data_IF_447558438501
#
_entry.id   IF_447558438501
#
_cell.length_a   1.000
_cell.length_b   1.000
_cell.length_c   1.000
_cell.angle_alpha   90.00
_cell.angle_beta   90.00
_cell.angle_gamma   90.00
#
_symmetry.space_group_name_H-M   'P 1'
#
loop_
_entity.id
_entity.type
_entity.pdbx_description
1 polymer ?
#
# COMPACT_ATOMS: atom_id res chain seq x y z
N UNK A 1 -8.37 8.38 5.65
CA UNK A 1 -6.80 8.62 6.18
C UNK A 1 -6.82 9.39 7.39
N UNK A 2 -7.02 8.13 8.65
CA UNK A 2 -6.94 8.55 10.13
C UNK A 2 -5.85 7.35 10.56
N UNK A 3 -4.94 6.96 10.68
CA UNK A 3 -4.35 6.01 11.50
C UNK A 3 -5.15 6.36 13.14
N UNK A 4 -5.35 4.95 13.68
CA UNK A 4 -6.11 5.34 14.76
C UNK A 4 -5.59 6.43 16.25
N UNK A 5 -4.43 6.45 15.62
CA UNK A 5 -3.35 7.30 16.40
C UNK A 5 -2.48 8.47 16.15
N UNK A 6 -1.89 8.80 16.03
CA UNK A 6 -1.00 10.29 15.48
C UNK A 6 -0.34 9.68 15.11
N UNK A 7 0.25 8.41 15.86
CA UNK A 7 1.84 7.56 15.62
C UNK A 7 1.71 6.96 14.27
N UNK A 8 0.45 6.09 13.93
CA UNK A 8 -0.02 5.41 12.87
C UNK A 8 0.11 6.14 11.73
N UNK A 9 -0.83 7.38 12.41
CA UNK A 9 -0.69 8.86 11.22
C UNK A 9 0.03 9.03 9.87
N UNK A 10 1.41 9.00 11.21
CA UNK A 10 2.48 9.62 10.34
C UNK A 10 3.18 8.69 9.64
N UNK A 11 3.02 7.56 10.44
CA UNK A 11 3.87 6.33 9.55
C UNK A 11 2.95 6.17 8.26
N UNK A 12 1.73 6.25 8.10
CA UNK A 12 0.78 5.91 7.10
C UNK A 12 1.20 7.15 6.33
N UNK A 13 1.45 8.48 6.33
CA UNK A 13 1.30 9.47 5.46
C UNK A 13 3.14 9.47 4.79
N UNK A 14 3.97 8.93 6.07
CA UNK A 14 5.60 8.43 5.10
C UNK A 14 5.38 7.96 3.91
N UNK A 15 4.56 6.49 4.27
CA UNK A 15 4.10 5.08 3.54
C UNK A 15 3.80 6.17 2.01
N UNK A 16 2.89 6.70 2.44
CA UNK A 16 1.86 7.25 1.21
C UNK A 16 2.66 8.28 0.17
N UNK A 17 3.37 9.33 0.68
CA UNK A 17 4.55 9.89 -0.01
C UNK A 17 6.08 9.18 -0.03
N UNK A 18 6.24 8.45 0.06
CA UNK A 18 7.01 6.63 -0.49
C UNK A 18 6.48 6.61 -1.82
N UNK A 19 4.74 6.00 -1.54
CA UNK A 19 4.34 5.91 -3.12
C UNK A 19 3.85 6.45 -3.72
N UNK A 20 3.89 7.46 -3.34
CA UNK A 20 3.03 8.67 -4.45
C UNK A 20 4.23 9.19 -5.21
N UNK A 21 5.72 9.23 -4.60
CA UNK A 21 7.34 9.65 -5.65
C UNK A 21 7.27 8.48 -6.45
N UNK A 22 7.35 7.43 -6.22
CA UNK A 22 7.48 5.93 -7.23
C UNK A 22 6.82 5.91 -8.09
N UNK A 23 4.89 6.66 -7.81
CA UNK A 23 4.41 6.75 -8.84
C UNK A 23 4.61 8.06 -10.01
N UNK A 24 4.81 8.91 -9.40
CA UNK A 24 5.30 10.00 -10.48
C UNK A 24 6.61 9.46 -11.25
N UNK A 25 7.53 9.30 -10.60
CA UNK A 25 8.93 8.46 -11.52
C UNK A 25 8.38 7.35 -12.67
N UNK A 26 7.15 6.23 -12.18
CA UNK A 26 7.15 5.40 -12.91
C UNK A 26 6.24 5.82 -13.69
N UNK A 27 5.55 6.89 -13.93
CA UNK A 27 4.47 7.61 -14.79
C UNK A 27 5.51 8.40 -15.94
N UNK A 28 6.83 9.01 -15.39
CA UNK A 28 7.62 9.65 -16.34
C UNK A 28 8.60 8.69 -16.96
N UNK A 29 8.78 7.40 -16.74
CA UNK A 29 8.77 6.24 -17.62
C UNK A 29 8.60 5.75 -18.38
N UNK A 30 7.16 5.57 -18.26
CA UNK A 30 5.97 4.92 -18.80
C UNK A 30 4.51 5.38 -18.61
N UNK A 31 4.56 6.82 -19.44
CA UNK A 31 3.24 7.40 -19.49
C UNK A 31 2.13 6.30 -19.76
N UNK A 32 2.28 4.83 -20.39
CA UNK A 32 0.70 3.83 -20.38
C UNK A 32 1.02 3.18 -19.26
N UNK A 33 1.35 3.47 -18.35
CA UNK A 33 1.51 2.27 -17.24
C UNK A 33 -0.12 2.43 -16.51
N UNK A 34 -0.10 1.11 -16.44
CA UNK A 34 -2.05 0.53 -16.20
C UNK A 34 -1.53 0.56 -14.63
N UNK A 35 -2.89 1.10 -13.76
CA UNK A 35 -2.86 0.34 -12.88
C UNK A 35 -2.75 -1.42 -12.51
N UNK A 36 -2.36 -1.95 -10.91
CA UNK A 36 -1.64 -2.61 -10.64
C UNK A 36 -3.67 -3.89 -10.99
N UNK A 37 -3.64 -5.27 -11.36
CA UNK A 37 -4.76 -5.76 -11.06
C UNK A 37 -5.67 -5.95 -9.87
N UNK A 38 -6.48 -5.49 -9.72
CA UNK A 38 -7.22 -5.48 -8.62
C UNK A 38 -7.43 -6.82 -7.55
N UNK A 39 -7.32 -8.31 -8.74
CA UNK A 39 -7.15 -9.48 -7.95
C UNK A 39 -5.72 -9.33 -6.95
N UNK A 40 -4.62 -9.02 -7.35
CA UNK A 40 -3.62 -8.82 -6.98
C UNK A 40 -3.19 -7.63 -5.49
N UNK A 41 -3.97 -6.56 -5.91
CA UNK A 41 -3.98 -5.71 -5.13
C UNK A 41 -4.96 -6.05 -3.73
N UNK A 42 -5.98 -6.95 -3.76
CA UNK A 42 -6.81 -7.23 -3.14
C UNK A 42 -6.51 -8.42 -1.97
N UNK A 43 -5.41 -9.48 -3.00
CA UNK A 43 -4.90 -10.27 -2.54
C UNK A 43 -3.34 -10.21 -1.34
N UNK A 44 -3.05 -8.78 -1.57
CA UNK A 44 -1.72 -7.92 -1.19
C UNK A 44 -2.46 -6.85 0.54
N UNK A 45 -3.58 -6.93 0.12
CA UNK A 45 -4.09 -5.81 1.46
C UNK A 45 -4.64 -7.03 2.39
N UNK A 46 -5.34 -8.32 1.74
CA UNK A 46 -5.68 -9.59 2.80
C UNK A 46 -4.81 -10.15 3.47
N UNK A 47 -3.39 -9.93 2.96
CA UNK A 47 -2.25 -10.71 3.33
C UNK A 47 -2.43 -10.13 4.63
N UNK A 48 -2.08 -8.72 4.91
CA UNK A 48 -1.86 -7.56 6.53
C UNK A 48 -3.60 -7.76 7.40
N UNK A 49 -4.19 -7.55 6.54
CA UNK A 49 -5.42 -7.03 7.34
C UNK A 49 -7.13 -8.06 6.61
N UNK A 50 -6.72 -9.37 6.25
CA UNK A 50 -7.64 -10.52 6.27
C UNK A 50 -8.01 -11.23 7.28
N UNK A 51 -8.82 -12.27 8.23
CA UNK A 51 -9.00 -12.59 8.96
C UNK A 51 -7.75 -14.36 8.95
N UNK A 52 -6.87 -14.37 7.65
CA UNK A 52 -6.47 -15.11 7.57
C UNK A 52 -5.10 -14.37 7.85
N UNK A 53 -4.43 -13.60 8.47
CA UNK A 53 -3.42 -13.04 8.46
C UNK A 53 -2.36 -13.86 9.16
N UNK A 54 -1.84 -15.12 8.09
CA UNK A 54 -0.88 -15.67 7.94
C UNK A 54 0.42 -15.43 8.55
N UNK A 55 1.07 -14.70 9.64
CA UNK A 55 2.22 -14.65 9.59
C UNK A 55 2.41 -14.58 11.49
N UNK A 56 2.01 -15.57 12.42
CA UNK A 56 2.04 -15.68 14.23
C UNK A 56 1.64 -17.62 14.47
N UNK A 57 1.69 -17.91 13.64
CA UNK A 57 0.69 -19.39 14.51
C UNK A 57 2.10 -20.16 14.92
N UNK A 58 2.67 -19.96 16.20
CA UNK A 58 3.15 -20.81 17.09
C UNK A 58 1.64 -21.91 17.81
#
# INVERSE_FOLDING_TARGET
>A
MRGKDAHEAVHNAVVMEEVARMAWIARGINPQLQPIDSWLMNKHFQRKHGPNAYYGQK
#
